data_IF_241701762379
#
_entry.id   IF_241701762379
#
_cell.length_a   1.000
_cell.length_b   1.000
_cell.length_c   1.000
_cell.angle_alpha   90.00
_cell.angle_beta   90.00
_cell.angle_gamma   90.00
#
_symmetry.space_group_name_H-M   'P 1'
#
loop_
_entity.id
_entity.type
_entity.pdbx_description
1 polymer ?
#
# COMPACT_ATOMS: atom_id res chain seq x y z
N UNK A 1 7.85 12.13 -20.29
CA UNK A 1 6.95 12.13 -19.40
C UNK A 1 5.71 11.63 -19.44
N UNK A 2 4.65 12.77 -19.85
CA UNK A 2 3.56 12.17 -20.57
C UNK A 2 3.26 11.09 -21.04
N UNK A 3 4.14 10.69 -22.33
CA UNK A 3 3.93 9.33 -22.92
C UNK A 3 4.68 8.54 -22.23
N UNK A 4 5.49 8.41 -21.54
CA UNK A 4 5.88 7.12 -20.32
C UNK A 4 4.79 6.43 -19.40
N UNK A 5 3.69 7.80 -19.27
CA UNK A 5 2.85 7.20 -17.95
C UNK A 5 1.68 7.08 -18.88
N UNK A 6 1.63 7.08 -20.33
CA UNK A 6 0.22 6.51 -20.76
C UNK A 6 0.79 5.36 -21.39
N UNK A 7 2.22 4.89 -21.56
CA UNK A 7 2.78 3.31 -22.05
C UNK A 7 2.42 2.52 -20.83
N UNK A 8 2.70 3.23 -19.75
CA UNK A 8 2.55 2.40 -18.04
C UNK A 8 1.04 1.91 -17.74
N UNK A 9 0.20 3.32 -18.08
CA UNK A 9 -1.24 2.74 -17.84
C UNK A 9 -1.70 1.54 -18.86
N UNK A 10 -1.44 1.97 -20.36
CA UNK A 10 -1.82 0.66 -20.89
C UNK A 10 -1.04 -1.10 -20.46
N UNK A 11 0.23 -0.72 -20.03
CA UNK A 11 0.65 -1.77 -19.14
C UNK A 11 -0.36 -2.48 -17.98
N UNK A 12 -0.50 -1.96 -17.63
CA UNK A 12 -1.68 -1.58 -15.86
C UNK A 12 -2.64 -2.36 -16.54
N UNK A 13 -3.19 -2.62 -17.58
CA UNK A 13 -4.66 -2.74 -18.05
C UNK A 13 -3.87 -4.27 -18.25
N UNK A 14 -3.28 -4.17 -19.00
CA UNK A 14 -2.87 -5.94 -19.89
C UNK A 14 -2.18 -6.63 -18.79
N UNK A 15 -2.08 -6.40 -17.20
CA UNK A 15 -1.01 -6.93 -16.28
C UNK A 15 -2.23 -7.92 -15.45
N UNK A 16 -2.18 -9.58 -16.11
CA UNK A 16 -3.58 -10.82 -15.86
C UNK A 16 -3.31 -10.25 -13.80
N UNK A 17 -1.93 -10.21 -13.13
CA UNK A 17 -1.90 -10.06 -11.66
C UNK A 17 -2.49 -9.03 -11.04
N UNK A 18 -2.32 -7.93 -12.11
CA UNK A 18 -2.98 -6.97 -11.38
C UNK A 18 -4.85 -6.53 -11.43
N UNK A 19 -5.37 -7.44 -12.22
CA UNK A 19 -6.34 -7.62 -12.44
C UNK A 19 -7.15 -9.01 -11.92
N UNK A 20 -6.16 -9.75 -11.15
CA UNK A 20 -6.79 -10.48 -10.59
C UNK A 20 -6.59 -10.15 -9.08
N UNK A 21 -5.95 -9.40 -8.65
CA UNK A 21 -5.65 -8.74 -7.57
C UNK A 21 -6.96 -7.64 -6.87
N UNK A 22 -7.51 -7.33 -7.96
CA UNK A 22 -8.79 -6.18 -8.10
C UNK A 22 -10.07 -7.15 -7.51
N UNK A 23 -9.94 -8.66 -8.71
CA UNK A 23 -11.10 -9.19 -8.36
C UNK A 23 -11.39 -9.99 -6.82
N UNK A 24 -9.84 -10.33 -6.35
CA UNK A 24 -9.77 -10.86 -5.07
C UNK A 24 -9.91 -9.69 -4.11
N UNK A 25 -9.48 -8.51 -4.09
CA UNK A 25 -9.85 -7.61 -3.08
C UNK A 25 -11.22 -7.79 -3.14
N UNK A 26 -12.00 -7.18 -4.30
CA UNK A 26 -13.42 -7.25 -4.14
C UNK A 26 -14.26 -8.18 -3.86
N UNK A 27 -14.18 -9.49 -4.02
CA UNK A 27 -14.53 -10.47 -3.10
C UNK A 27 -14.24 -10.66 -1.98
N UNK A 28 -12.79 -10.48 -1.48
CA UNK A 28 -13.00 -10.18 -0.30
C UNK A 28 -13.55 -9.39 0.84
N UNK A 29 -13.70 -8.32 -0.33
CA UNK A 29 -14.45 -7.10 0.85
C UNK A 29 -15.89 -7.67 0.81
N UNK A 30 -16.66 -8.28 0.06
CA UNK A 30 -17.94 -8.91 -0.18
C UNK A 30 -18.24 -10.25 0.82
N UNK A 31 -17.31 -10.96 1.07
CA UNK A 31 -16.98 -12.33 2.15
C UNK A 31 -17.04 -12.07 3.74
N UNK A 32 -15.68 -10.91 3.71
CA UNK A 32 -15.43 -11.11 5.11
C UNK A 32 -16.92 -10.42 6.16
N UNK A 33 -17.49 -9.79 5.62
CA UNK A 33 -18.81 -9.51 6.74
C UNK A 33 -19.77 -10.37 6.76
N UNK A 34 -19.62 -11.35 5.68
CA UNK A 34 -20.44 -12.46 6.15
C UNK A 34 -20.10 -13.53 6.58
N UNK A 35 -18.48 -13.59 7.01
CA UNK A 35 -18.11 -14.48 7.67
C UNK A 35 -18.27 -13.80 9.61
N UNK A 36 -18.48 -12.32 9.78
CA UNK A 36 -18.40 -11.32 10.82
C UNK A 36 -19.95 -12.02 11.48
N UNK A 37 -21.06 -11.48 10.08
CA UNK A 37 -22.16 -12.54 10.42
C UNK A 37 -22.62 -13.33 11.19
N UNK A 38 -21.82 -14.64 10.35
CA UNK A 38 -21.79 -16.18 10.92
C UNK A 38 -21.23 -16.50 12.04
N UNK A 39 -20.50 -15.80 12.24
CA UNK A 39 -19.46 -15.56 13.44
C UNK A 39 -20.10 -15.01 14.43
N UNK A 40 -21.71 -14.71 14.50
CA UNK A 40 -22.59 -13.82 15.20
C UNK A 40 -22.45 -12.12 15.75
N UNK A 41 -21.33 -11.69 15.05
CA UNK A 41 -20.97 -10.43 15.43
C UNK A 41 -22.12 -9.37 14.35
N UNK A 42 -22.24 -8.46 15.40
CA UNK A 42 -23.36 -7.37 14.40
C UNK A 42 -21.87 -6.01 14.00
N UNK A 43 -22.13 -6.66 12.20
CA UNK A 43 -21.10 -5.07 12.15
C UNK A 43 -22.05 -4.16 11.04
N UNK A 44 -22.67 -3.49 11.74
CA UNK A 44 -23.25 -1.84 10.96
C UNK A 44 -22.06 -1.22 9.59
N UNK A 45 -22.67 -0.59 9.05
CA UNK A 45 -22.35 0.14 8.09
C UNK A 45 -21.41 1.36 8.86
N UNK A 46 -21.89 1.32 10.32
CA UNK A 46 -20.37 2.39 10.79
C UNK A 46 -19.71 1.66 11.82
N UNK A 47 -20.25 0.77 11.95
CA UNK A 47 -18.96 -0.42 12.85
C UNK A 47 -17.64 -1.11 11.79
N UNK A 48 -17.98 -1.27 10.83
CA UNK A 48 -17.49 -1.74 9.36
C UNK A 48 -15.71 -0.98 9.89
N UNK A 49 -15.43 0.16 10.47
CA UNK A 49 -14.33 0.53 10.28
C UNK A 49 -13.42 -0.42 11.15
N UNK A 50 -14.31 -1.42 12.04
CA UNK A 50 -13.51 -2.28 12.86
C UNK A 50 -12.98 -3.68 11.78
N UNK A 51 -13.49 -4.12 10.89
CA UNK A 51 -13.02 -4.84 9.73
C UNK A 51 -12.07 -4.42 8.52
N UNK A 52 -12.25 -3.04 8.57
CA UNK A 52 -10.91 -2.51 7.41
C UNK A 52 -10.08 -2.23 8.40
N UNK A 53 -9.83 -2.18 9.75
CA UNK A 53 -8.89 -1.36 10.38
C UNK A 53 -8.09 -2.80 10.43
N UNK A 54 -8.17 -4.52 10.86
CA UNK A 54 -7.98 -5.29 10.91
C UNK A 54 -6.80 -5.81 9.77
N UNK A 55 -8.12 -5.73 8.65
CA UNK A 55 -7.55 -5.59 7.42
C UNK A 55 -6.46 -5.09 6.99
N UNK A 56 -6.44 -3.48 7.65
CA UNK A 56 -4.75 -3.11 7.38
C UNK A 56 -3.83 -3.22 8.11
N UNK A 57 -4.44 -3.94 9.24
CA UNK A 57 -3.26 -4.25 10.17
C UNK A 57 -2.08 -6.10 9.27
N UNK A 58 -3.01 -6.42 9.12
CA UNK A 58 -2.61 -7.41 8.60
C UNK A 58 -2.41 -7.66 7.09
N UNK A 59 -3.09 -7.27 6.17
CA UNK A 59 -3.04 -7.31 4.56
C UNK A 59 -2.63 -6.40 4.23
N UNK A 60 -1.94 -5.54 4.50
CA UNK A 60 -1.58 -4.14 4.33
C UNK A 60 -0.44 -3.73 2.92
N UNK A 61 0.67 -4.91 3.55
CA UNK A 61 1.56 -4.63 2.81
C UNK A 61 1.73 -6.21 1.92
N UNK A 62 0.21 -7.22 1.67
CA UNK A 62 0.46 -8.00 1.02
C UNK A 62 -0.23 -7.25 0.09
N UNK A 63 -0.93 -6.04 -0.17
CA UNK A 63 -1.40 -5.59 -1.53
C UNK A 63 -0.39 -4.78 -1.75
N UNK A 64 0.52 -4.46 -1.29
CA UNK A 64 1.70 -3.79 -2.36
C UNK A 64 1.91 -4.89 -3.30
N UNK A 65 1.80 -6.65 -2.76
CA UNK A 65 3.06 -7.23 -3.80
C UNK A 65 2.27 -7.31 -5.79
N UNK A 66 0.71 -7.08 -6.07
CA UNK A 66 0.85 -6.61 -7.33
C UNK A 66 1.31 -5.65 -7.71
N UNK A 67 1.77 -4.38 -6.75
CA UNK A 67 1.94 -3.57 -7.34
C UNK A 67 3.79 -3.33 -7.43
N UNK A 68 4.41 -4.19 -7.38
CA UNK A 68 6.17 -4.29 -6.72
C UNK A 68 5.66 -5.42 -8.05
N UNK A 69 5.00 -5.95 -8.87
CA UNK A 69 5.35 -6.37 -10.18
C UNK A 69 5.13 -5.66 -11.46
N UNK A 70 5.29 -4.16 -10.91
CA UNK A 70 5.12 -3.59 -11.93
C UNK A 70 6.58 -2.98 -12.00
N UNK A 71 7.45 -2.94 -10.80
CA UNK A 71 8.73 -2.79 -11.65
C UNK A 71 8.94 -3.69 -11.84
N UNK A 72 9.40 -4.82 -11.03
CA UNK A 72 10.34 -6.06 -10.92
C UNK A 72 10.08 -6.82 -12.42
N UNK A 73 9.02 -6.90 -13.24
CA UNK A 73 8.75 -7.19 -14.83
C UNK A 73 9.41 -6.43 -15.54
N UNK A 74 9.54 -5.16 -15.21
CA UNK A 74 10.41 -4.23 -16.36
C UNK A 74 12.25 -4.62 -16.08
N UNK A 75 12.10 -4.79 -15.12
CA UNK A 75 13.64 -5.25 -14.90
C UNK A 75 14.27 -6.21 -15.67
N UNK A 76 13.09 -7.60 -15.31
CA UNK A 76 13.28 -8.77 -15.50
C UNK A 76 13.41 -9.02 -17.20
N UNK A 77 12.38 -7.94 -17.91
CA UNK A 77 12.08 -7.94 -19.56
C UNK A 77 13.35 -7.12 -20.20
N UNK A 78 14.13 -6.40 -19.36
CA UNK A 78 15.19 -5.58 -19.73
C UNK A 78 14.49 -4.16 -20.30
N UNK A 79 12.69 -3.90 -20.11
CA UNK A 79 12.58 -2.98 -20.72
C UNK A 79 13.11 -1.42 -19.90
N UNK A 80 13.76 -1.63 -18.84
CA UNK A 80 14.61 -0.51 -18.42
C UNK A 80 15.46 -0.06 -18.63
N UNK A 81 16.31 -1.16 -19.62
CA UNK A 81 17.24 -0.53 -20.44
C UNK A 81 16.91 0.06 -21.36
N UNK A 82 16.11 -0.80 -21.91
CA UNK A 82 15.28 0.19 -23.22
C UNK A 82 14.88 1.58 -23.15
N UNK A 83 13.68 1.60 -22.27
CA UNK A 83 13.53 3.21 -22.01
C UNK A 83 14.79 3.96 -22.11
N UNK A 84 15.63 3.64 -21.20
CA UNK A 84 16.85 4.51 -20.79
C UNK A 84 17.49 4.61 -22.28
N UNK A 85 18.00 3.57 -23.00
CA UNK A 85 18.17 4.08 -24.37
C UNK A 85 17.90 4.24 -25.74
N UNK A 86 16.61 4.48 -25.16
CA UNK A 86 15.97 5.55 -26.17
C UNK A 86 16.03 6.95 -25.76
N UNK A 87 16.50 7.56 -24.66
CA UNK A 87 17.22 8.74 -24.10
C UNK A 87 16.13 9.77 -22.91
N UNK A 88 15.70 8.38 -22.17
CA UNK A 88 14.57 9.01 -20.95
C UNK A 88 15.78 8.77 -19.80
N UNK A 89 15.66 9.92 -18.76
CA UNK A 89 16.67 10.48 -18.05
C UNK A 89 16.25 9.08 -16.93
N UNK A 90 16.58 8.75 -16.40
CA UNK A 90 17.04 7.54 -15.62
C UNK A 90 15.48 8.40 -14.03
N UNK A 91 15.77 9.53 -13.69
CA UNK A 91 14.65 10.18 -12.88
C UNK A 91 13.28 10.44 -13.31
N UNK A 92 12.90 10.20 -14.19
CA UNK A 92 11.87 10.52 -15.31
C UNK A 92 11.20 9.19 -15.13
N UNK A 93 11.90 7.95 -15.56
CA UNK A 93 11.70 6.72 -15.25
C UNK A 93 11.02 6.62 -14.01
N UNK A 94 11.55 7.10 -13.08
CA UNK A 94 11.74 5.85 -11.74
C UNK A 94 10.40 6.99 -11.27
N UNK A 95 10.50 8.49 -11.52
CA UNK A 95 8.77 9.37 -11.21
C UNK A 95 7.46 8.53 -11.92
N UNK A 96 7.71 8.12 -12.84
CA UNK A 96 6.62 7.86 -13.88
C UNK A 96 6.21 6.24 -13.09
N UNK A 97 7.60 5.34 -12.76
CA UNK A 97 7.25 4.06 -12.11
C UNK A 97 6.61 4.20 -10.60
N UNK A 98 6.73 5.23 -9.99
CA UNK A 98 6.14 5.60 -8.29
C UNK A 98 4.75 5.98 -8.41
N UNK A 99 4.53 7.19 -9.99
CA UNK A 99 3.14 7.44 -10.16
C UNK A 99 2.37 6.25 -10.26
N UNK A 100 2.71 5.29 -11.15
CA UNK A 100 1.94 4.12 -11.63
C UNK A 100 1.83 3.47 -10.25
N UNK A 101 2.44 2.59 -9.70
CA UNK A 101 2.59 1.79 -8.08
C UNK A 101 1.64 2.41 -7.25
N UNK A 102 1.37 4.34 -7.11
CA UNK A 102 0.86 4.59 -6.07
C UNK A 102 -0.67 4.39 -6.85
N UNK A 103 -1.14 4.47 -8.03
CA UNK A 103 -2.10 4.71 -8.81
C UNK A 103 -3.20 3.35 -8.42
N UNK A 104 -1.87 1.92 -8.31
CA UNK A 104 -2.68 0.55 -8.99
C UNK A 104 -2.58 0.33 -7.15
N UNK A 105 -1.82 1.00 -6.12
CA UNK A 105 -2.26 0.72 -5.23
C UNK A 105 -3.24 1.47 -4.30
N UNK A 106 -3.86 2.32 -4.39
CA UNK A 106 -4.63 3.38 -3.99
C UNK A 106 -5.77 2.52 -4.77
N UNK A 107 -5.72 2.09 -5.46
CA UNK A 107 -6.99 1.58 -6.42
C UNK A 107 -7.44 0.29 -5.71
N UNK A 108 -6.77 -0.58 -5.36
CA UNK A 108 -6.85 -1.73 -5.01
C UNK A 108 -7.35 -1.46 -3.40
N UNK A 109 -6.89 -0.67 -2.36
CA UNK A 109 -7.03 -0.18 -1.59
C UNK A 109 -8.35 0.37 -1.36
N UNK A 110 -8.82 1.11 -2.07
CA UNK A 110 -10.24 1.95 -2.66
C UNK A 110 -11.53 1.04 -2.96
N UNK A 111 -11.13 0.14 -3.76
CA UNK A 111 -11.99 -1.32 -3.90
C UNK A 111 -12.34 -2.13 -2.92
N UNK A 112 -11.33 -2.28 -2.21
CA UNK A 112 -11.33 -3.24 -0.37
C UNK A 112 -12.61 -2.23 0.22
N UNK A 113 -12.00 -1.07 0.62
CA UNK A 113 -12.44 0.07 1.55
C UNK A 113 -14.46 -0.42 1.19
N UNK A 114 -14.38 0.22 -0.37
CA UNK A 114 -16.15 0.33 -0.32
C UNK A 114 -16.49 -0.51 -0.81
N UNK A 115 -16.12 -1.89 -1.09
CA UNK A 115 -16.67 -3.36 -1.32
C UNK A 115 -16.81 -3.62 0.77
N UNK A 116 -16.11 -3.28 1.33
CA UNK A 116 -16.44 -3.79 2.83
C UNK A 116 -17.69 -2.89 3.29
N UNK A 117 -17.81 -1.65 3.30
CA UNK A 117 -18.69 -0.59 3.30
C UNK A 117 -19.92 -1.16 2.66
N UNK A 118 -20.08 -1.38 1.50
CA UNK A 118 -21.06 -2.14 0.46
C UNK A 118 -21.70 -3.08 1.26
N UNK A 119 -20.68 -4.16 1.23
CA UNK A 119 -21.36 -5.23 1.93
C UNK A 119 -22.10 -5.28 3.41
N UNK A 120 -21.46 -4.55 4.38
CA UNK A 120 -21.75 -4.37 5.83
C UNK A 120 -22.90 -3.74 6.11
N UNK A 121 -23.37 -2.41 4.64
CA UNK A 121 -24.22 -1.90 4.69
C UNK A 121 -25.60 -2.67 4.27
N UNK A 122 -25.21 -3.37 3.08
CA UNK A 122 -26.65 -4.21 2.74
C UNK A 122 -26.59 -5.58 4.21
N UNK A 123 -26.05 -5.98 5.04
CA UNK A 123 -25.66 -7.38 5.54
C UNK A 123 -26.65 -6.78 7.07
N UNK A 124 -26.01 -5.85 7.08
CA UNK A 124 -25.90 -5.40 9.06
C UNK A 124 -27.31 -3.95 8.77
N UNK A 125 -26.86 -3.38 7.74
CA UNK A 125 -27.59 -1.63 8.08
C UNK A 125 -26.79 -0.54 7.69
N UNK A 126 -26.90 0.61 7.69
CA UNK A 126 -25.83 1.49 7.87
C UNK A 126 -25.55 2.16 9.16
N UNK A 127 -26.70 2.40 9.86
CA UNK A 127 -26.26 2.29 11.03
C UNK A 127 -26.26 4.17 11.32
N UNK A 128 -25.57 4.59 12.41
CA UNK A 128 -25.16 6.48 12.32
C UNK A 128 -24.05 6.88 11.57
N UNK A 129 -23.82 6.88 10.61
CA UNK A 129 -22.70 7.70 9.73
C UNK A 129 -22.03 8.83 10.04
N UNK A 130 -20.71 8.10 10.91
CA UNK A 130 -19.96 9.68 10.84
C UNK A 130 -19.33 10.15 9.78
N UNK A 131 -19.54 10.89 8.89
CA UNK A 131 -18.68 11.25 7.67
C UNK A 131 -17.21 11.95 8.02
N UNK A 132 -17.48 13.09 8.95
CA UNK A 132 -15.85 13.39 9.65
C UNK A 132 -15.33 12.60 9.65
N UNK A 133 -15.69 11.22 10.42
CA UNK A 133 -14.50 10.66 10.82
C UNK A 133 -14.11 9.41 9.62
N UNK A 134 -15.05 9.37 8.86
CA UNK A 134 -14.43 8.55 7.60
C UNK A 134 -13.70 9.40 6.83
N UNK A 135 -13.97 10.08 6.62
CA UNK A 135 -13.28 11.34 5.42
C UNK A 135 -11.82 11.62 6.42
N UNK A 136 -11.43 11.69 7.34
CA UNK A 136 -10.43 12.30 8.26
C UNK A 136 -9.70 10.60 7.73
N UNK A 137 -10.15 9.23 8.19
CA UNK A 137 -9.72 8.08 7.78
C UNK A 137 -9.29 7.89 6.66
N UNK A 138 -10.11 8.41 5.55
CA UNK A 138 -9.71 8.24 4.09
C UNK A 138 -8.59 8.98 3.62
N UNK A 139 -8.46 10.16 4.18
CA UNK A 139 -7.10 10.95 4.05
C UNK A 139 -5.44 10.29 4.52
N UNK A 140 -6.14 9.40 6.17
CA UNK A 140 -4.89 9.10 6.61
C UNK A 140 -4.41 7.64 5.57
N UNK A 141 -5.27 7.01 5.63
CA UNK A 141 -5.07 6.10 4.68
C UNK A 141 -4.33 6.04 3.16
N UNK A 142 -4.40 7.51 2.69
CA UNK A 142 -4.16 7.39 1.23
C UNK A 142 -2.27 7.88 1.69
N UNK A 143 -2.24 8.53 3.03
CA UNK A 143 -0.96 9.23 3.77
C UNK A 143 -0.13 7.88 4.04
N UNK A 144 -0.62 6.76 4.73
CA UNK A 144 -0.16 5.60 4.83
C UNK A 144 0.01 4.81 3.73
N UNK A 145 -1.12 4.67 2.46
CA UNK A 145 -0.74 3.59 1.22
C UNK A 145 0.87 4.55 0.66
N UNK A 146 1.08 5.99 0.69
CA UNK A 146 2.16 6.18 0.31
C UNK A 146 3.69 6.11 1.13
N UNK A 147 3.49 5.98 2.12
CA UNK A 147 4.25 5.38 3.08
C UNK A 147 4.55 4.20 3.03
N UNK A 148 3.77 2.93 3.15
CA UNK A 148 4.14 1.62 2.31
C UNK A 148 5.13 2.08 0.70
N UNK A 149 4.17 2.18 -0.22
CA UNK A 149 4.80 2.05 -1.74
C UNK A 149 6.37 2.88 -0.96
N UNK A 150 6.68 3.93 -0.47
CA UNK A 150 8.01 4.46 -0.54
C UNK A 150 9.05 3.57 -0.09
N UNK A 151 8.79 2.98 0.71
CA UNK A 151 9.07 1.67 1.38
C UNK A 151 9.53 0.40 0.45
N UNK A 152 8.55 0.37 -0.22
CA UNK A 152 8.52 -1.04 -1.32
C UNK A 152 8.90 -0.96 -2.34
N UNK A 153 8.67 0.40 -2.49
CA UNK A 153 9.76 0.70 -3.96
C UNK A 153 11.01 0.68 -3.72
N UNK A 154 11.10 0.99 -2.39
CA UNK A 154 12.92 1.28 -2.31
C UNK A 154 13.17 -0.68 -1.95
N UNK A 155 12.52 -1.81 -1.68
CA UNK A 155 12.87 -2.69 -1.59
C UNK A 155 13.04 -3.26 -3.08
N UNK A 156 11.84 -3.08 -4.16
CA UNK A 156 11.65 -3.40 -5.21
C UNK A 156 12.89 -3.05 -6.10
N UNK A 157 13.61 -2.15 -5.87
CA UNK A 157 14.73 -1.54 -6.65
C UNK A 157 15.74 -2.18 -5.85
N UNK A 158 16.32 -2.67 -5.00
CA UNK A 158 17.34 -3.75 -4.50
C UNK A 158 16.93 -4.27 -4.92
N UNK A 159 15.77 -5.69 -4.91
CA UNK A 159 15.97 -6.87 -4.84
C UNK A 159 15.47 -7.18 -6.46
N UNK A 160 14.71 -6.53 -7.61
CA UNK A 160 14.43 -6.58 -8.61
C UNK A 160 13.71 -7.56 -8.82
N UNK A 161 13.94 -8.99 -8.05
CA UNK A 161 13.10 -10.44 -8.39
C UNK A 161 11.66 -10.36 -7.21
N UNK A 162 11.07 -10.54 -8.02
CA UNK A 162 9.30 -10.71 -7.60
C UNK A 162 9.22 -11.43 -6.68
N UNK A 163 9.81 -12.71 -6.62
CA UNK A 163 9.67 -14.00 -5.28
C UNK A 163 10.59 -13.33 -4.50
N UNK A 164 11.54 -12.43 -4.27
CA UNK A 164 12.41 -12.02 -3.34
C UNK A 164 11.58 -10.71 -2.61
N UNK A 165 11.37 -10.12 -3.37
CA UNK A 165 10.47 -8.79 -3.15
C UNK A 165 9.00 -9.43 -2.46
N UNK A 166 8.58 -10.35 -2.82
CA UNK A 166 7.35 -10.89 -2.10
C UNK A 166 7.60 -11.69 -0.50
N UNK A 167 8.88 -12.59 -0.71
CA UNK A 167 8.58 -12.96 0.32
C UNK A 167 9.68 -12.19 1.95
N UNK A 168 10.14 -10.88 1.08
CA UNK A 168 10.68 -9.89 1.99
C UNK A 168 9.88 -9.01 2.60
N UNK A 169 8.70 -8.80 1.40
CA UNK A 169 7.11 -7.89 2.18
C UNK A 169 6.74 -8.94 3.19
N UNK A 170 6.53 -10.54 3.17
CA UNK A 170 5.31 -11.18 4.02
C UNK A 170 6.55 -11.55 5.29
N UNK A 171 8.05 -11.31 5.01
CA UNK A 171 8.95 -11.45 6.63
C UNK A 171 8.80 -10.02 7.42
N UNK A 172 8.40 -9.17 6.79
CA UNK A 172 8.52 -8.05 7.29
C UNK A 172 7.54 -6.98 8.02
N UNK A 173 6.18 -8.32 7.04
CA UNK A 173 4.80 -7.73 7.77
C UNK A 173 4.37 -8.44 9.19
N UNK A 174 4.76 -9.85 9.44
CA UNK A 174 5.33 -10.13 10.79
C UNK A 174 6.36 -10.00 11.46
N UNK A 175 7.31 -9.49 11.15
CA UNK A 175 8.42 -8.38 11.85
C UNK A 175 7.65 -7.36 12.51
N UNK A 176 7.38 -6.23 11.70
CA UNK A 176 6.39 -5.20 11.81
C UNK A 176 5.58 -4.98 13.20
N UNK A 177 4.74 -6.15 13.13
CA UNK A 177 3.84 -6.78 14.00
C UNK A 177 4.31 -7.35 15.06
N UNK A 178 5.55 -8.08 15.13
CA UNK A 178 6.33 -8.64 16.73
C UNK A 178 6.63 -7.60 17.31
N UNK A 179 6.99 -6.54 16.24
CA UNK A 179 8.12 -5.33 16.64
C UNK A 179 7.03 -4.41 17.54
N UNK A 180 6.26 -4.02 16.80
CA UNK A 180 5.06 -3.12 17.29
C UNK A 180 4.32 -3.49 18.80
N UNK A 181 4.25 -4.99 18.96
CA UNK A 181 3.87 -5.25 20.14
C UNK A 181 4.60 -5.45 21.16
N UNK A 182 5.77 -5.53 21.02
CA UNK A 182 6.55 -5.42 22.12
C UNK A 182 7.48 -3.83 22.39
N UNK A 183 7.47 -3.46 21.15
CA UNK A 183 7.78 -1.85 21.92
C UNK A 183 6.69 -0.99 21.61
N UNK A 184 5.47 -1.23 21.93
CA UNK A 184 4.30 -0.48 22.15
C UNK A 184 4.47 0.52 23.60
N UNK A 185 5.11 0.24 24.46
CA UNK A 185 5.62 1.35 25.59
C UNK A 185 6.16 2.37 25.00
N UNK A 186 7.12 2.22 24.20
CA UNK A 186 8.39 3.29 23.30
C UNK A 186 7.13 4.58 23.12
N UNK A 187 7.67 5.36 23.19
CA UNK A 187 7.05 6.95 22.42
C UNK A 187 7.79 6.65 20.38
N UNK A 188 8.93 6.20 20.60
CA UNK A 188 9.58 6.56 19.08
C UNK A 188 8.83 6.15 18.32
N UNK A 189 7.91 4.68 18.67
CA UNK A 189 6.49 3.83 18.02
C UNK A 189 5.52 4.51 17.07
N UNK A 190 4.96 5.55 18.02
CA UNK A 190 4.15 6.61 17.56
C UNK A 190 4.67 7.37 16.38
N UNK A 191 5.48 7.24 16.14
CA UNK A 191 6.60 8.35 14.74
C UNK A 191 7.06 7.22 13.88
N UNK A 192 7.02 5.84 13.53
CA UNK A 192 6.42 4.81 12.80
C UNK A 192 5.80 4.23 12.34
N UNK A 193 5.48 5.15 10.78
CA UNK A 193 4.12 5.14 10.15
C UNK A 193 3.75 4.06 10.13
N UNK A 194 4.67 2.75 9.56
CA UNK A 194 4.23 1.69 8.95
C UNK A 194 3.88 0.68 10.26
N UNK A 195 4.10 0.86 11.63
CA UNK A 195 3.58 0.62 12.83
C UNK A 195 2.37 0.76 13.18
N UNK A 196 1.56 1.90 12.34
CA UNK A 196 0.58 2.90 12.81
C UNK A 196 -0.57 2.24 12.08
N UNK A 197 -0.74 1.42 10.94
CA UNK A 197 -1.63 1.17 10.37
C UNK A 197 -3.21 1.21 10.65
N UNK A 198 -3.20 0.49 12.28
CA UNK A 198 -4.41 0.52 13.00
C UNK A 198 -4.70 1.61 13.62
N UNK A 199 -4.34 2.83 13.83
CA UNK A 199 -4.58 4.18 14.00
C UNK A 199 -5.18 4.82 12.96
N UNK A 200 -5.43 4.27 11.57
CA UNK A 200 -6.27 5.08 10.34
C UNK A 200 -7.78 5.25 10.78
N UNK A 201 -8.18 3.53 11.22
CA UNK A 201 -9.62 3.21 10.91
C UNK A 201 -9.74 3.29 12.79
N UNK A 202 -8.94 3.90 13.59
CA UNK A 202 -9.36 4.07 14.96
C UNK A 202 -10.31 5.02 15.44
N UNK A 203 -11.58 4.88 16.02
CA UNK A 203 -12.65 6.33 16.24
C UNK A 203 -12.25 6.70 17.39
N UNK A 204 -11.46 6.53 18.42
CA UNK A 204 -10.68 7.13 19.74
C UNK A 204 -9.80 7.77 19.40
N UNK A 205 -9.12 7.87 18.36
CA UNK A 205 -7.99 8.29 17.91
C UNK A 205 -7.73 10.05 18.74
N UNK A 206 -6.67 10.46 19.59
CA UNK A 206 -6.42 12.05 19.96
C UNK A 206 -5.60 12.12 18.41
N UNK A 207 -5.38 13.65 18.55
CA UNK A 207 -5.04 14.08 17.79
C UNK A 207 -3.54 14.56 17.71
N UNK A 208 -2.96 14.47 18.89
CA UNK A 208 -1.71 14.22 19.40
C UNK A 208 -1.02 13.30 18.48
N UNK A 209 -1.68 11.44 18.12
CA UNK A 209 -1.48 10.26 17.95
C UNK A 209 -2.07 10.66 16.35
N UNK A 210 -2.39 11.39 15.85
CA UNK A 210 -2.26 11.73 14.26
C UNK A 210 -1.83 12.67 13.77
N UNK A 211 -1.40 14.02 14.62
CA UNK A 211 0.01 14.36 14.53
C UNK A 211 1.18 13.96 14.40
N UNK A 212 1.72 12.78 15.13
CA UNK A 212 2.63 11.94 15.47
C UNK A 212 2.64 11.12 14.11
N UNK A 213 1.72 10.33 13.36
CA UNK A 213 1.58 9.57 12.48
C UNK A 213 1.66 10.31 11.15
N UNK A 214 1.36 11.73 11.45
CA UNK A 214 1.98 12.45 9.94
C UNK A 214 2.97 13.32 9.74
N UNK A 215 3.57 13.33 10.48
CA UNK A 215 5.13 13.78 10.78
C UNK A 215 6.31 12.27 10.18
N UNK A 216 5.80 11.23 11.36
CA UNK A 216 6.40 10.14 10.91
C UNK A 216 6.24 9.63 9.53
N UNK A 217 5.33 9.66 9.37
CA UNK A 217 5.02 9.61 7.85
C UNK A 217 5.20 10.54 6.62
N UNK A 218 5.43 11.45 7.00
CA UNK A 218 6.60 12.32 6.00
C UNK A 218 7.47 12.08 5.95
N UNK A 219 8.27 12.13 6.48
CA UNK A 219 9.93 11.79 7.05
C UNK A 219 10.02 10.46 6.09
N UNK A 220 9.62 9.58 7.04
CA UNK A 220 9.80 8.32 6.54
C UNK A 220 9.19 7.88 4.88
N UNK A 221 8.81 8.83 4.54
CA UNK A 221 8.44 8.72 3.10
C UNK A 221 9.73 9.30 2.39
N UNK A 222 9.80 10.54 2.73
CA UNK A 222 11.28 11.26 2.09
C UNK A 222 12.40 10.80 2.08
N UNK A 223 12.71 10.04 3.25
CA UNK A 223 13.57 9.19 3.78
C UNK A 223 13.85 8.17 2.83
N UNK A 224 12.90 7.55 2.34
CA UNK A 224 12.87 6.24 1.40
C UNK A 224 12.72 6.62 0.10
N UNK A 225 12.10 7.42 -0.32
CA UNK A 225 12.31 7.96 -1.45
C UNK A 225 13.75 8.47 -2.08
N UNK A 226 14.19 9.13 -1.17
CA UNK A 226 15.62 9.66 -1.38
C UNK A 226 16.38 8.93 -1.47
N UNK A 227 16.65 7.52 -0.30
CA UNK A 227 17.75 6.97 -0.89
C UNK A 227 17.15 5.34 -1.98
N UNK A 228 16.11 5.43 -2.38
CA UNK A 228 15.68 4.65 -3.29
C UNK A 228 15.82 5.68 -4.55
N UNK A 229 15.77 7.17 -4.55
CA UNK A 229 16.10 7.66 -5.89
C UNK A 229 17.44 7.57 -5.79
N UNK A 230 18.28 8.08 -5.41
CA UNK A 230 19.96 7.87 -5.00
C UNK A 230 20.30 6.01 -5.94
N UNK A 231 19.92 5.58 -5.20
CA UNK A 231 20.43 3.96 -5.52
C UNK A 231 20.39 3.83 -7.14
N UNK A 232 19.04 4.07 -7.71
CA UNK A 232 18.56 4.08 -8.73
C UNK A 232 19.21 4.21 -10.15
N UNK A 233 19.39 6.02 -9.47
CA UNK A 233 20.05 6.98 -10.25
C UNK A 233 21.77 7.08 -10.64
N UNK A 234 22.19 5.87 -9.40
CA UNK A 234 24.10 5.80 -9.36
C UNK A 234 24.14 4.36 -9.60
N UNK A 235 23.42 3.40 -9.69
CA UNK A 235 23.87 2.19 -9.90
C UNK A 235 23.67 1.82 -11.10
N UNK A 236 24.42 0.61 -11.71
CA UNK A 236 24.27 0.08 -13.19
C UNK A 236 23.66 -0.72 -12.31
N UNK A 237 22.55 -1.22 -13.62
CA UNK A 237 21.03 -1.91 -13.40
C UNK A 237 22.02 -3.68 -13.87
N UNK A 238 23.17 -3.63 -14.76
CA UNK A 238 23.70 -4.72 -15.34
C UNK A 238 24.33 -5.72 -14.11
N UNK A 239 25.06 -4.68 -13.07
CA UNK A 239 25.50 -5.78 -12.10
C UNK A 239 24.71 -6.23 -10.92
N UNK A 240 23.35 -5.92 -10.94
CA UNK A 240 22.55 -6.27 -9.99
C UNK A 240 21.87 -7.46 -10.43
N UNK A 241 21.63 -7.99 -11.45
CA UNK A 241 21.84 -9.23 -11.78
C UNK A 241 22.08 -10.47 -11.98
N UNK A 242 23.32 -10.23 -11.90
CA UNK A 242 24.49 -11.07 -11.66
C UNK A 242 24.56 -11.46 -10.39
#
# INVERSE_FOLDING_TARGET
MYNLIKIELIKIKKRKLILISLIISFLFGLVYPLIYKICGFNLNGENSYQVIRNFYNVFQICIFIPSAEIISSDFSSGYTDDVIGYGYKRSQYWLTKMLTVLLTHLSINIIIILSILFSSTIIFGAGNFDYNFWIKSLFLAVIYSVSIISLGSLICFFLVDITRISICFIAMSFLLQIISSFFAKFEVIKYISIMQGNLIFFPLRSDDQVNSFLIGSFVFTIVCYCIGFIHFTKTDIKKSIA
#
